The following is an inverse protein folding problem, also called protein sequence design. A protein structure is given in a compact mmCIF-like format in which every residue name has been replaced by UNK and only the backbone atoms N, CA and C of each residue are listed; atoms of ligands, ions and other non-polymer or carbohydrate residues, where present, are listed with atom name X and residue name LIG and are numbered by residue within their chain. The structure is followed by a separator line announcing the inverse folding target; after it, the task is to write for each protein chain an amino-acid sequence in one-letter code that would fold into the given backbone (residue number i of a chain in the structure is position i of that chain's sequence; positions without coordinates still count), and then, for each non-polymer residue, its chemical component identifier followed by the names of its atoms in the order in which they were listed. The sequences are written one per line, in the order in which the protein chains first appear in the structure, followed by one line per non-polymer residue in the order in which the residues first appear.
data_IF_170912101040
#
_entry.id   IF_170912101040
#
_cell.length_a   1.000
_cell.length_b   1.000
_cell.length_c   1.000
_cell.angle_alpha   90.00
_cell.angle_beta   90.00
_cell.angle_gamma   90.00
#
_symmetry.space_group_name_H-M   'P 1'
#
loop_
_entity.id
_entity.type
_entity.pdbx_description
1 polymer ?
#
# COMPACT_ATOMS: atom_id res chain seq x y z
N UNK A 1 -22.30 29.82 22.81
CA UNK A 1 -20.86 29.49 22.53
C UNK A 1 -20.72 28.00 22.29
N UNK A 2 -21.12 27.49 22.94
CA UNK A 2 -21.28 25.88 23.23
C UNK A 2 -21.93 25.26 21.68
N UNK A 3 -23.24 25.54 21.08
CA UNK A 3 -23.43 25.16 19.78
C UNK A 3 -22.29 25.26 18.63
N UNK A 4 -21.92 26.95 18.78
CA UNK A 4 -20.82 27.35 17.36
C UNK A 4 -19.46 26.29 17.78
N UNK A 5 -19.19 26.27 19.18
CA UNK A 5 -17.85 25.27 18.91
C UNK A 5 -18.38 23.56 18.67
N UNK A 6 -19.47 22.97 18.88
CA UNK A 6 -20.20 21.63 18.34
C UNK A 6 -19.74 21.74 16.69
N UNK A 7 -20.75 22.83 16.16
CA UNK A 7 -20.25 23.07 14.72
C UNK A 7 -18.84 23.01 14.29
N UNK A 8 -18.11 24.01 14.83
CA UNK A 8 -16.57 24.10 14.57
C UNK A 8 -15.82 22.78 14.57
N UNK A 9 -16.01 21.91 15.41
CA UNK A 9 -15.55 20.45 16.08
C UNK A 9 -15.95 19.67 15.11
N UNK A 10 -17.26 19.45 14.52
CA UNK A 10 -17.74 18.65 13.69
C UNK A 10 -17.66 18.92 12.15
N UNK A 11 -17.54 20.32 11.91
CA UNK A 11 -16.80 20.47 10.44
C UNK A 11 -15.45 20.22 10.32
N UNK A 12 -14.75 20.77 11.38
CA UNK A 12 -13.14 19.77 11.39
C UNK A 12 -12.96 19.06 11.03
N UNK A 13 -14.07 17.57 11.52
CA UNK A 13 -13.63 16.36 11.46
C UNK A 13 -14.49 15.63 10.38
N UNK A 14 -15.24 16.49 9.54
CA UNK A 14 -15.83 15.70 8.34
C UNK A 14 -15.52 15.98 7.31
N UNK A 15 -15.11 17.65 7.66
CA UNK A 15 -15.12 18.93 5.96
C UNK A 15 -13.77 18.48 5.16
N UNK A 16 -13.63 18.01 4.63
CA UNK A 16 -12.51 17.65 3.71
C UNK A 16 -11.76 18.63 3.74
N UNK A 17 -11.86 20.16 3.49
CA UNK A 17 -11.27 21.19 3.50
C UNK A 17 -10.04 21.53 4.88
N UNK A 18 -10.50 20.96 5.63
CA UNK A 18 -9.32 20.77 7.30
C UNK A 18 -8.56 19.93 6.95
N UNK A 19 -8.61 18.92 6.17
CA UNK A 19 -7.82 17.40 5.90
C UNK A 19 -6.56 18.00 6.29
N UNK A 20 -5.79 18.79 5.57
CA UNK A 20 -4.37 19.96 5.83
C UNK A 20 -4.03 19.85 7.49
N UNK A 21 -4.58 20.98 8.08
CA UNK A 21 -4.76 21.01 9.18
C UNK A 21 -4.63 19.75 10.28
N UNK A 22 -5.95 18.87 9.99
CA UNK A 22 -6.03 17.50 10.31
C UNK A 22 -4.77 16.67 10.68
N UNK A 23 -4.46 16.83 9.22
CA UNK A 23 -3.09 16.26 8.50
C UNK A 23 -1.74 16.51 9.69
N UNK A 24 -1.38 17.81 9.34
CA UNK A 24 -0.61 18.73 10.00
C UNK A 24 -0.41 18.33 11.90
N UNK A 25 -1.48 18.32 12.44
CA UNK A 25 -1.84 18.08 14.24
C UNK A 25 -1.30 16.44 14.26
N UNK A 26 -1.72 15.05 13.36
CA UNK A 26 -1.34 13.79 13.30
C UNK A 26 0.19 13.44 12.93
N UNK A 27 0.87 14.71 12.39
CA UNK A 27 1.99 14.00 11.84
C UNK A 27 3.00 14.34 13.30
N UNK A 28 2.49 15.75 13.67
CA UNK A 28 3.41 15.85 14.79
C UNK A 28 3.07 15.08 16.23
N UNK A 29 1.75 14.62 16.37
CA UNK A 29 1.44 13.46 17.40
C UNK A 29 2.22 12.39 17.15
N UNK A 30 2.37 12.01 15.49
CA UNK A 30 2.93 10.64 15.38
C UNK A 30 4.13 10.61 15.50
N UNK A 31 5.33 12.06 15.21
CA UNK A 31 6.42 12.25 15.45
C UNK A 31 6.73 11.96 17.00
N UNK A 32 5.34 12.03 18.19
CA UNK A 32 5.83 11.81 19.83
C UNK A 32 5.67 10.35 19.58
N UNK A 33 4.76 9.72 19.19
CA UNK A 33 4.00 8.41 19.24
C UNK A 33 5.92 7.65 19.16
N UNK A 34 6.65 7.86 18.23
CA UNK A 34 7.41 7.32 17.15
C UNK A 34 8.66 7.70 18.33
N UNK A 35 8.76 8.90 18.76
CA UNK A 35 9.96 9.20 19.93
C UNK A 35 9.49 7.98 21.28
N UNK A 36 8.49 7.73 21.52
CA UNK A 36 7.97 6.94 22.83
C UNK A 36 8.47 6.08 22.78
N UNK A 37 7.92 5.05 21.68
CA UNK A 37 8.06 3.79 21.07
C UNK A 37 9.31 3.65 20.81
N UNK A 38 10.26 4.57 20.49
CA UNK A 38 12.13 4.14 20.50
C UNK A 38 12.65 3.90 21.80
N UNK A 39 11.92 4.87 22.77
CA UNK A 39 12.52 5.19 23.94
C UNK A 39 12.23 3.76 25.03
N UNK A 40 10.74 3.50 24.84
CA UNK A 40 9.78 2.32 25.94
C UNK A 40 9.87 1.14 25.46
N UNK A 41 9.47 0.64 23.96
CA UNK A 41 9.54 -0.29 23.44
C UNK A 41 10.87 -0.65 22.71
N UNK A 42 11.03 -2.35 23.36
CA UNK A 42 12.24 -2.85 22.97
C UNK A 42 12.38 -3.28 21.47
N UNK A 43 13.73 -2.80 21.28
CA UNK A 43 14.11 -3.31 19.32
C UNK A 43 13.68 -5.03 19.18
N UNK A 44 12.93 -5.35 18.00
CA UNK A 44 12.70 -6.51 17.71
C UNK A 44 13.38 -6.81 16.75
N UNK A 45 14.60 -7.79 16.57
CA UNK A 45 15.32 -7.72 15.50
C UNK A 45 14.55 -9.14 14.75
N UNK A 46 14.72 -8.86 13.24
CA UNK A 46 14.39 -9.81 12.57
C UNK A 46 15.06 -10.07 11.30
N UNK A 47 14.81 -9.04 10.25
CA UNK A 47 15.54 -8.93 8.98
C UNK A 47 16.70 -7.73 8.87
N UNK A 48 17.21 -6.89 10.29
CA UNK A 48 18.26 -5.98 10.16
C UNK A 48 19.30 -6.30 10.28
N UNK A 49 19.45 -7.57 11.11
CA UNK A 49 21.55 -8.08 10.60
C UNK A 49 21.21 -8.77 9.00
N UNK A 50 19.98 -9.68 8.54
CA UNK A 50 20.37 -10.02 7.86
C UNK A 50 20.73 -9.09 6.42
N UNK A 51 19.90 -7.81 6.71
CA UNK A 51 19.87 -6.86 5.57
C UNK A 51 21.47 -6.19 5.46
N UNK A 52 22.23 -6.10 6.75
CA UNK A 52 23.69 -5.69 6.95
C UNK A 52 24.54 -6.51 6.40
N UNK A 53 24.20 -8.02 6.82
CA UNK A 53 25.35 -8.70 6.04
C UNK A 53 24.93 -8.75 4.54
N UNK A 54 23.87 -8.77 3.77
CA UNK A 54 23.66 -9.29 2.85
C UNK A 54 24.67 -7.94 1.97
N UNK A 55 24.32 -6.83 2.24
CA UNK A 55 25.03 -5.47 1.87
C UNK A 55 26.65 -5.58 2.32
N UNK A 56 26.79 -5.97 3.15
CA UNK A 56 28.63 -6.24 3.50
C UNK A 56 29.09 -7.11 2.48
N UNK A 57 28.54 -7.69 2.48
CA UNK A 57 29.09 -9.31 1.05
C UNK A 57 29.55 -8.25 -0.33
N UNK A 58 28.36 -7.56 -0.45
CA UNK A 58 28.71 -6.31 -1.85
C UNK A 58 29.40 -5.20 -1.55
N UNK A 59 29.74 -4.85 -0.20
CA UNK A 59 30.77 -3.52 0.01
C UNK A 59 31.76 -4.27 0.16
N UNK A 60 32.48 -6.08 0.32
CA UNK A 60 33.23 -6.11 0.35
C UNK A 60 34.08 -6.58 -0.99
N UNK A 61 33.39 -6.21 -2.27
CA UNK A 61 33.41 -6.55 -3.45
C UNK A 61 32.55 -7.66 -3.87
N UNK A 62 31.51 -8.62 -3.83
CA UNK A 62 31.13 -9.49 -4.01
C UNK A 62 29.77 -8.42 -5.28
N UNK A 63 29.92 -9.10 -6.46
CA UNK A 63 29.06 -8.73 -7.61
C UNK A 63 28.29 -9.61 -7.89
N UNK A 64 28.48 -11.14 -7.70
CA UNK A 64 27.59 -12.26 -7.92
C UNK A 64 26.56 -12.57 -6.73
N UNK A 65 25.17 -12.65 -7.29
CA UNK A 65 24.51 -12.05 -6.41
C UNK A 65 23.90 -13.39 -5.69
N UNK A 66 24.17 -14.78 -6.17
CA UNK A 66 24.20 -15.81 -5.89
C UNK A 66 24.90 -16.19 -4.57
N UNK A 67 25.72 -14.98 -4.18
CA UNK A 67 26.30 -15.37 -3.00
C UNK A 67 26.00 -14.42 -2.27
N UNK A 68 25.78 -13.26 -2.31
CA UNK A 68 24.91 -12.30 -1.52
C UNK A 68 24.00 -12.52 -0.16
N UNK A 69 24.23 -13.25 1.11
CA UNK A 69 23.72 -13.80 1.92
C UNK A 69 23.42 -13.23 3.28
N UNK A 70 22.67 -13.31 4.22
CA UNK A 70 22.85 -13.44 5.44
C UNK A 70 21.81 -14.34 6.44
N UNK A 71 21.68 -14.09 7.63
CA UNK A 71 21.19 -15.23 8.41
C UNK A 71 20.02 -15.53 8.34
N UNK A 72 19.27 -15.01 7.49
CA UNK A 72 17.92 -15.18 7.05
C UNK A 72 17.69 -15.91 6.04
N UNK A 73 18.65 -16.05 5.87
CA UNK A 73 18.70 -16.85 3.75
C UNK A 73 19.26 -15.90 2.37
N UNK A 74 19.62 -16.17 1.40
CA UNK A 74 20.03 -15.01 0.41
C UNK A 74 19.53 -14.23 0.37
N UNK A 75 20.20 -12.95 -0.51
CA UNK A 75 19.34 -11.92 -0.74
C UNK A 75 18.53 -12.04 -2.09
N UNK A 76 17.53 -11.64 -1.74
CA UNK A 76 16.47 -12.00 -2.82
C UNK A 76 15.45 -10.57 -3.18
N UNK A 77 15.90 -9.38 -2.64
CA UNK A 77 15.97 -8.21 -3.16
C UNK A 77 16.66 -7.40 -5.08
N UNK A 78 15.99 -6.77 -5.12
CA UNK A 78 16.42 -6.27 -6.48
C UNK A 78 17.20 -5.44 -6.21
N UNK A 79 18.10 -4.75 -7.20
CA UNK A 79 19.71 -3.76 -6.75
C UNK A 79 19.29 -2.48 -5.93
N UNK A 80 18.24 -2.25 -5.69
CA UNK A 80 17.59 -0.64 -5.78
C UNK A 80 18.08 -0.99 -4.01
N UNK A 81 17.64 -1.90 -3.67
CA UNK A 81 17.81 -2.49 -2.07
C UNK A 81 19.35 -2.62 -1.38
N UNK A 82 19.85 -3.01 -2.72
CA UNK A 82 21.37 -3.05 -1.73
C UNK A 82 22.23 -1.75 -1.96
N UNK A 83 21.94 -0.86 -2.79
CA UNK A 83 22.54 0.59 -2.98
C UNK A 83 21.77 1.25 -1.39
N UNK A 84 20.15 1.60 -1.36
CA UNK A 84 19.95 2.12 -0.29
C UNK A 84 20.12 1.50 1.01
N UNK A 85 20.41 0.11 1.48
CA UNK A 85 20.57 -0.27 2.42
C UNK A 85 22.17 -0.31 2.74
N UNK A 86 23.22 -0.45 1.84
CA UNK A 86 24.10 0.18 2.06
C UNK A 86 24.61 1.47 2.55
N UNK A 87 24.12 2.40 1.98
CA UNK A 87 23.71 3.96 2.56
C UNK A 87 23.65 3.81 4.01
N UNK A 88 22.83 2.81 4.29
CA UNK A 88 22.31 2.64 5.67
C UNK A 88 23.43 2.02 6.60
N UNK A 89 24.00 1.09 6.32
CA UNK A 89 24.95 0.30 6.84
C UNK A 89 26.39 1.18 7.35
N UNK A 90 26.88 2.20 5.94
CA UNK A 90 27.38 3.28 6.56
C UNK A 90 27.13 4.00 7.53
N UNK A 91 25.66 4.22 7.42
CA UNK A 91 25.49 5.49 8.19
C UNK A 91 25.49 5.14 9.72
N UNK A 92 25.07 3.88 10.01
CA UNK A 92 25.01 3.18 11.07
C UNK A 92 26.14 2.61 11.60
N UNK A 93 27.05 3.08 11.30
CA UNK A 93 28.43 2.01 11.77
C UNK A 93 28.27 0.51 11.58
N UNK A 94 28.35 0.47 10.14
CA UNK A 94 27.82 -1.30 9.83
C UNK A 94 26.63 -2.12 10.07
N UNK A 95 25.36 -1.14 10.62
CA UNK A 95 24.32 -1.61 11.11
C UNK A 95 24.35 -1.77 12.77
N UNK A 96 25.42 -1.75 13.42
CA UNK A 96 25.45 -1.88 14.88
C UNK A 96 24.85 -0.16 15.76
N UNK A 97 24.65 0.86 14.53
CA UNK A 97 24.32 2.01 15.75
C UNK A 97 22.67 1.87 15.35
N UNK A 98 21.94 0.65 15.55
CA UNK A 98 20.05 0.48 15.84
C UNK A 98 19.39 1.42 16.37
N UNK A 99 19.88 2.45 17.23
CA UNK A 99 19.24 3.48 17.82
C UNK A 99 18.93 4.64 16.44
N UNK A 100 20.39 5.08 15.70
CA UNK A 100 19.94 5.50 14.97
C UNK A 100 19.14 4.86 13.47
N UNK A 101 19.41 4.20 13.13
CA UNK A 101 18.60 3.16 12.19
C UNK A 101 17.06 3.62 12.91
N UNK A 102 16.39 3.56 14.20
CA UNK A 102 15.23 3.64 14.46
C UNK A 102 14.74 5.10 14.24
N UNK A 103 15.43 5.91 14.41
CA UNK A 103 15.53 7.31 13.96
C UNK A 103 15.30 7.52 12.51
N UNK A 104 15.96 7.35 11.99
CA UNK A 104 16.03 7.60 10.19
C UNK A 104 14.35 7.02 9.55
N UNK A 105 14.58 5.48 10.26
CA UNK A 105 13.14 4.54 9.57
C UNK A 105 12.09 5.46 10.65
N UNK A 106 11.74 6.73 11.50
CA UNK A 106 11.10 7.08 12.25
C UNK A 106 10.97 8.04 11.29
N UNK A 107 11.89 8.83 10.63
CA UNK A 107 11.74 9.97 9.57
C UNK A 107 10.97 9.21 8.65
N UNK A 108 11.26 8.16 8.10
CA UNK A 108 10.85 7.39 6.87
C UNK A 108 9.27 7.14 7.05
N UNK A 109 8.46 7.01 8.06
CA UNK A 109 7.53 6.94 8.86
C UNK A 109 6.83 8.30 8.40
N UNK A 110 7.12 9.06 9.54
CA UNK A 110 6.44 10.46 8.91
C UNK A 110 6.38 11.00 7.64
N UNK A 111 7.60 10.55 6.66
CA UNK A 111 7.60 11.14 5.29
C UNK A 111 6.85 10.70 4.61
N UNK A 112 6.37 8.99 4.31
CA UNK A 112 5.41 8.38 4.28
C UNK A 112 4.14 8.64 4.55
N UNK A 113 4.04 9.13 5.98
CA UNK A 113 2.43 9.37 6.19
C UNK A 113 2.14 10.92 6.02
N UNK A 114 3.20 11.89 5.53
CA UNK A 114 3.25 13.08 4.73
C UNK A 114 2.94 12.90 3.63
N UNK A 115 3.15 11.86 2.66
CA UNK A 115 3.08 11.13 1.25
C UNK A 115 1.75 11.55 0.93
N UNK A 116 1.36 9.86 1.52
CA UNK A 116 -0.51 9.41 2.39
C UNK A 116 -1.46 10.55 2.26
N UNK A 117 -0.86 11.54 3.37
CA UNK A 117 -1.80 12.31 3.93
C UNK A 117 -2.09 13.81 2.56
N UNK A 118 -1.06 13.78 1.76
CA UNK A 118 -0.20 14.28 0.42
C UNK A 118 -1.82 13.86 -0.52
N UNK A 119 -1.69 12.71 -0.64
CA UNK A 119 -2.89 12.23 -1.57
C UNK A 119 -3.90 12.23 -1.34
N UNK A 120 -4.58 12.10 0.01
CA UNK A 120 -5.89 11.93 0.68
C UNK A 120 -6.07 13.91 -0.10
N UNK A 121 -5.39 14.72 0.70
CA UNK A 121 -5.79 16.17 0.75
C UNK A 121 -6.11 16.37 -0.94
N UNK A 122 -5.47 15.85 -2.02
CA UNK A 122 -5.51 15.97 -3.25
C UNK A 122 -6.85 15.20 -3.54
N UNK A 123 -7.01 13.88 -3.22
CA UNK A 123 -8.43 13.62 -3.82
C UNK A 123 -9.85 14.10 -3.19
N UNK A 124 -9.83 14.84 -2.27
CA UNK A 124 -10.73 15.48 -1.12
C UNK A 124 -12.07 14.46 -0.82
N UNK A 125 -12.06 13.12 -0.64
CA UNK A 125 -12.74 12.10 -1.01
C UNK A 125 -12.87 11.44 0.69
N UNK A 126 -12.09 12.02 1.35
CA UNK A 126 -11.74 10.93 2.97
C UNK A 126 -11.99 12.16 3.95
N UNK A 127 -13.06 12.27 4.57
CA UNK A 127 -13.84 12.95 5.54
C UNK A 127 -11.72 12.98 6.72
N UNK A 128 -11.86 13.72 7.13
CA UNK A 128 -10.74 14.13 8.44
C UNK A 128 -10.48 13.31 9.49
N UNK A 129 -11.48 12.92 10.29
CA UNK A 129 -11.26 11.99 11.49
C UNK A 129 -10.84 10.83 10.54
N UNK A 130 -11.19 10.40 9.63
CA UNK A 130 -10.70 8.60 9.38
C UNK A 130 -9.53 8.83 9.39
N UNK A 131 -8.42 9.58 9.44
CA UNK A 131 -7.13 9.75 9.70
C UNK A 131 -6.45 9.28 11.15
N UNK A 132 -7.13 9.83 11.78
CA UNK A 132 -6.86 8.92 13.46
C UNK A 132 -6.76 7.15 13.39
N UNK A 133 -7.86 7.22 12.27
CA UNK A 133 -7.47 5.57 12.12
C UNK A 133 -6.33 5.29 11.57
N UNK A 134 -6.16 6.13 10.54
CA UNK A 134 -5.11 5.92 9.57
C UNK A 134 -3.06 6.11 10.56
N UNK A 135 -3.42 6.65 11.82
CA UNK A 135 -2.10 6.93 12.40
C UNK A 135 -2.20 6.17 13.86
N UNK A 136 -2.96 6.26 14.01
CA UNK A 136 -3.04 5.52 15.82
C UNK A 136 -3.76 4.52 16.14
N UNK A 137 -4.02 4.18 14.90
CA UNK A 137 -4.76 2.44 15.15
C UNK A 137 -4.18 1.39 15.09
N UNK A 138 -3.07 1.86 14.84
CA UNK A 138 -2.02 0.85 14.54
C UNK A 138 -1.00 0.57 14.93
N UNK A 139 -0.67 -0.21 16.06
CA UNK A 139 0.88 -0.68 16.89
C UNK A 139 1.72 -1.42 15.70
N UNK A 140 0.94 -2.48 14.54
CA UNK A 140 1.75 -2.90 13.99
C UNK A 140 2.57 -2.23 12.34
N UNK A 141 1.95 -0.84 12.06
CA UNK A 141 2.88 -0.08 11.36
C UNK A 141 3.94 -0.14 11.90
N UNK A 142 4.03 1.23 12.79
CA UNK A 142 5.04 1.22 14.13
C UNK A 142 5.92 0.27 14.29
N UNK A 143 5.58 -0.88 14.69
CA UNK A 143 6.61 -1.80 14.66
C UNK A 143 7.26 -2.05 13.24
N UNK A 144 6.59 -2.72 12.01
CA UNK A 144 7.25 -2.49 11.44
C UNK A 144 8.71 -1.58 10.31
N UNK A 145 8.19 -0.33 10.66
CA UNK A 145 9.03 0.90 10.78
C UNK A 145 9.99 0.80 11.41
N UNK A 146 9.91 0.91 12.80
CA UNK A 146 10.54 1.28 14.16
C UNK A 146 11.25 0.40 14.78
N UNK A 147 10.38 -0.47 15.08
CA UNK A 147 11.06 -1.90 15.32
C UNK A 147 11.87 -2.74 15.13
N UNK A 148 11.38 -3.32 13.60
CA UNK A 148 11.92 -4.15 12.84
C UNK A 148 12.74 -3.91 11.40
N UNK A 149 12.49 -2.70 11.25
CA UNK A 149 13.41 -1.89 10.36
C UNK A 149 13.08 -2.71 8.87
N UNK A 150 12.15 -3.29 8.61
CA UNK A 150 11.56 -3.65 7.18
C UNK A 150 12.22 -2.92 5.94
N UNK A 151 12.51 -3.52 4.81
CA UNK A 151 12.58 -3.09 3.64
C UNK A 151 11.66 -2.46 2.84
N UNK A 152 10.30 -3.00 3.74
CA UNK A 152 9.32 -2.47 2.98
C UNK A 152 8.63 -0.96 2.92
N UNK A 153 8.77 -0.69 4.15
CA UNK A 153 8.87 1.32 4.53
C UNK A 153 9.59 1.65 2.94
N UNK A 154 10.52 1.23 3.02
CA UNK A 154 11.33 2.26 1.54
C UNK A 154 10.46 2.05 0.33
N UNK A 155 10.13 0.35 0.07
CA UNK A 155 9.55 0.68 -1.19
C UNK A 155 8.47 0.86 -1.64
N UNK A 156 7.80 1.62 -0.08
CA UNK A 156 6.26 1.50 0.00
C UNK A 156 6.40 3.85 -0.46
N UNK A 157 7.18 4.36 0.58
CA UNK A 157 7.58 5.59 0.66
C UNK A 157 7.98 6.01 -0.53
N UNK A 158 8.43 5.42 -1.18
CA UNK A 158 9.05 5.90 -3.00
C UNK A 158 7.46 5.43 -4.14
N UNK A 159 7.10 4.46 -3.39
CA UNK A 159 5.82 4.14 -4.48
C UNK A 159 4.71 5.09 -4.27
N UNK A 160 4.31 5.35 -2.67
CA UNK A 160 3.48 6.87 -2.37
C UNK A 160 3.92 8.16 -2.88
N UNK A 161 5.40 8.35 -3.15
CA UNK A 161 6.02 9.33 -3.61
C UNK A 161 5.61 9.40 -5.35
N UNK A 162 5.36 8.35 -5.97
CA UNK A 162 5.56 8.45 -7.69
C UNK A 162 3.90 8.20 -7.76
N UNK A 163 3.19 8.02 -6.88
CA UNK A 163 1.83 8.01 -7.22
C UNK A 163 1.14 9.76 -6.91
N UNK A 164 2.46 10.50 -6.05
CA UNK A 164 2.05 11.79 -5.58
C UNK A 164 2.82 12.53 -6.86
N UNK A 165 3.22 11.84 -7.67
CA UNK A 165 3.55 12.71 -9.10
C UNK A 165 2.71 12.43 -10.37
N UNK A 166 1.83 10.62 -9.99
CA UNK A 166 0.98 10.66 -11.15
C UNK A 166 -0.16 12.02 -11.08
N UNK A 167 -0.40 12.09 -9.27
CA UNK A 167 -1.71 12.83 -9.03
C UNK A 167 -1.43 14.41 -10.07
N UNK A 168 -0.06 14.90 -10.07
CA UNK A 168 0.44 16.12 -10.52
C UNK A 168 0.52 16.26 -12.00
N UNK A 169 0.08 15.19 -13.34
CA UNK A 169 0.56 14.61 -14.40
C UNK A 169 1.79 14.38 -14.96
N UNK A 170 2.84 14.59 -13.79
CA UNK A 170 4.55 14.11 -13.85
C UNK A 170 4.57 13.11 -14.08
N UNK A 171 3.93 12.26 -15.31
CA UNK A 171 3.82 10.87 -15.60
C UNK A 171 5.34 10.20 -15.89
N UNK A 172 5.93 10.83 -16.06
CA UNK A 172 7.86 10.36 -16.58
C UNK A 172 8.23 10.23 -14.88
N UNK A 173 8.34 11.12 -14.33
CA UNK A 173 8.42 11.04 -12.81
C UNK A 173 8.07 9.87 -11.91
N UNK A 174 6.97 9.79 -12.06
CA UNK A 174 6.11 8.97 -11.49
C UNK A 174 6.74 7.59 -11.75
N UNK A 175 6.74 7.41 -13.00
CA UNK A 175 7.60 6.12 -13.84
C UNK A 175 8.56 5.62 -13.19
N UNK A 176 9.85 6.51 -13.27
CA UNK A 176 11.34 6.70 -13.15
C UNK A 176 11.00 6.08 -11.42
N UNK A 177 10.14 6.71 -10.31
CA UNK A 177 10.38 6.34 -8.76
C UNK A 177 9.03 5.03 -8.79
N UNK A 178 8.07 4.99 -9.54
CA UNK A 178 7.75 3.42 -9.41
C UNK A 178 8.57 2.53 -9.71
N UNK A 179 9.80 1.82 -10.90
CA UNK A 179 10.75 1.45 -11.03
C UNK A 179 11.77 1.50 -10.24
N UNK A 180 12.17 2.66 -9.37
CA UNK A 180 12.79 2.39 -8.47
C UNK A 180 12.23 1.74 -7.14
N UNK A 181 10.75 2.17 -6.33
CA UNK A 181 10.31 0.83 -5.89
C UNK A 181 10.07 -0.37 -6.06
N UNK A 182 10.02 -0.62 -7.47
CA UNK A 182 10.79 -1.72 -7.73
C UNK A 182 12.17 -2.75 -7.71
N UNK A 183 12.70 -2.18 -7.60
CA UNK A 183 13.81 -2.11 -7.19
C UNK A 183 14.59 -2.37 -6.29
N UNK A 184 13.75 -1.39 -5.14
CA UNK A 184 14.08 -1.65 -3.65
C UNK A 184 12.77 -3.42 -3.21
N UNK A 185 11.80 -3.46 -3.96
CA UNK A 185 11.37 -5.20 -3.86
C UNK A 185 10.48 -4.79 -4.55
N UNK A 186 10.38 -6.71 -5.31
CA UNK A 186 9.45 -6.86 -6.36
C UNK A 186 8.10 -7.19 -6.07
N UNK A 187 7.44 -6.91 -5.11
CA UNK A 187 6.12 -7.24 -4.47
C UNK A 187 5.52 -5.41 -5.38
N UNK A 188 6.19 -4.47 -5.55
CA UNK A 188 5.52 -3.08 -5.96
C UNK A 188 5.31 -3.54 -7.28
N UNK A 189 5.48 -4.71 -8.09
CA UNK A 189 5.18 -5.26 -9.95
C UNK A 189 3.45 -5.62 -9.51
N UNK A 190 3.26 -5.94 -8.44
CA UNK A 190 1.73 -6.24 -7.89
C UNK A 190 0.84 -5.27 -8.22
N UNK A 191 1.25 -3.85 -8.54
CA UNK A 191 0.70 -2.16 -8.66
C UNK A 191 0.67 -2.07 -10.26
N UNK A 192 2.35 -2.88 -11.20
CA UNK A 192 2.37 -2.36 -12.22
C UNK A 192 1.17 -2.93 -13.32
N UNK A 193 0.09 -3.47 -12.99
CA UNK A 193 -1.06 -3.97 -14.19
C UNK A 193 -1.98 -2.58 -14.13
N UNK A 194 -2.11 -2.03 -12.78
CA UNK A 194 -3.32 -0.82 -12.81
C UNK A 194 -2.27 0.35 -13.25
N UNK A 195 -0.65 0.38 -13.43
CA UNK A 195 -0.38 1.43 -14.09
C UNK A 195 -0.11 1.52 -15.11
N UNK A 196 -0.02 0.47 -15.65
CA UNK A 196 -0.29 0.11 -17.02
C UNK A 196 -1.82 0.15 -18.20
N UNK A 197 -2.26 -0.05 -17.46
CA UNK A 197 -3.74 0.53 -18.02
C UNK A 197 -3.87 2.29 -17.67
N UNK A 198 -3.36 2.57 -16.53
CA UNK A 198 -3.49 4.44 -16.71
C UNK A 198 -2.71 4.95 -17.39
N UNK A 199 -1.33 4.05 -17.62
CA UNK A 199 -1.03 4.73 -18.90
C UNK A 199 -1.36 4.72 -20.19
N UNK A 200 -2.10 3.46 -20.55
CA UNK A 200 -2.59 3.16 -21.96
C UNK A 200 -3.65 4.26 -22.10
N UNK A 201 -4.78 4.09 -21.09
CA UNK A 201 -5.61 5.00 -21.03
C UNK A 201 -5.20 6.39 -21.36
N UNK A 202 -4.37 7.43 -20.84
CA UNK A 202 -3.95 8.72 -20.55
C UNK A 202 -3.20 8.89 -21.93
N UNK A 203 -2.15 7.88 -22.30
CA UNK A 203 -1.38 8.16 -23.86
C UNK A 203 -1.28 7.23 -24.70
N UNK A 204 -2.39 6.15 -24.61
CA UNK A 204 -2.33 5.56 -26.02
C UNK A 204 -1.15 4.10 -25.80
N UNK A 205 -1.36 3.34 -26.83
CA UNK A 205 -0.02 2.36 -26.68
C UNK A 205 1.24 3.05 -27.02
N UNK A 206 1.50 4.07 -28.32
CA UNK A 206 2.74 4.42 -28.80
C UNK A 206 3.35 5.59 -27.12
N UNK A 207 2.72 6.25 -26.63
CA UNK A 207 2.92 7.11 -25.87
C UNK A 207 3.10 6.18 -24.34
N UNK A 208 2.68 5.15 -24.19
CA UNK A 208 2.94 4.24 -22.89
C UNK A 208 4.67 3.92 -23.69
N UNK A 209 5.09 3.38 -24.45
CA UNK A 209 6.54 3.13 -24.33
C UNK A 209 7.15 4.01 -24.00
N UNK A 210 7.89 4.82 -24.23
CA UNK A 210 8.54 5.50 -23.61
C UNK A 210 8.36 5.64 -22.14
N UNK A 211 7.57 5.61 -21.44
CA UNK A 211 7.26 6.01 -19.92
C UNK A 211 7.73 4.08 -19.64
N UNK A 212 7.72 3.35 -20.18
CA UNK A 212 8.01 1.63 -19.82
C UNK A 212 9.55 1.60 -20.08
N UNK A 213 9.80 2.10 -21.19
CA UNK A 213 11.28 2.13 -21.26
C UNK A 213 12.07 3.01 -19.47
N UNK A 214 11.48 3.95 -19.72
CA UNK A 214 11.94 4.64 -18.25
C UNK A 214 12.34 3.82 -17.25
N UNK A 215 10.98 2.78 -17.24
CA UNK A 215 10.90 1.59 -15.69
C UNK A 215 12.58 0.44 -16.48
N UNK A 216 12.43 0.15 -17.63
CA UNK A 216 13.08 -0.92 -18.06
C UNK A 216 14.37 -0.18 -17.83
N UNK A 217 14.62 0.87 -18.31
CA UNK A 217 16.41 1.87 -18.61
C UNK A 217 16.96 1.45 -17.04
N UNK A 218 15.67 2.22 -15.75
CA UNK A 218 16.51 2.00 -14.62
C UNK A 218 16.56 0.68 -14.04
N UNK A 219 15.94 -0.49 -14.32
CA UNK A 219 16.08 -1.12 -14.01
C UNK A 219 17.68 -2.07 -14.16
N UNK A 220 17.64 -2.10 -15.50
CA UNK A 220 19.23 -2.66 -15.89
C UNK A 220 20.45 -0.91 -15.61
N UNK A 221 20.42 0.02 -15.50
CA UNK A 221 21.23 0.58 -14.25
C UNK A 221 21.75 0.02 -13.40
N UNK A 222 20.65 -0.15 -12.58
CA UNK A 222 20.62 -0.72 -11.21
C UNK A 222 21.70 -1.94 -11.16
N UNK A 223 20.96 -2.55 -12.00
CA UNK A 223 21.33 -4.08 -12.07
C UNK A 223 22.74 -3.82 -12.68
N UNK A 224 23.08 -3.01 -13.44
CA UNK A 224 24.36 -3.75 -14.62
C UNK A 224 25.44 -4.17 -13.66
N UNK A 225 25.79 -3.92 -12.68
CA UNK A 225 27.25 -4.73 -12.08
C UNK A 225 26.78 -5.78 -11.55
N UNK A 226 25.57 -6.62 -11.48
CA UNK A 226 25.65 -7.85 -11.03
C UNK A 226 24.71 -8.69 -12.71
N UNK A 227 24.22 -7.92 -13.46
CA UNK A 227 24.41 -8.42 -14.90
C UNK A 227 25.21 -8.75 -15.45
N UNK A 228 26.67 -8.18 -15.27
CA UNK A 228 27.87 -8.03 -15.94
C UNK A 228 28.66 -9.34 -15.20
N UNK A 229 28.55 -9.29 -14.00
CA UNK A 229 28.86 -10.34 -13.78
C UNK A 229 28.06 -12.25 -13.65
N UNK A 230 26.96 -11.87 -13.13
CA UNK A 230 26.12 -13.62 -13.27
C UNK A 230 24.60 -12.70 -13.52
N UNK A 231 24.13 -12.71 -15.17
CA UNK A 231 23.13 -12.33 -15.25
C UNK A 231 21.92 -12.96 -14.89
N UNK A 232 21.97 -14.44 -14.99
CA UNK A 232 21.18 -15.49 -14.33
C UNK A 232 21.18 -15.29 -12.95
N UNK A 233 22.18 -15.41 -12.12
CA UNK A 233 21.88 -15.45 -11.25
C UNK A 233 21.34 -14.35 -10.04
N UNK A 234 21.48 -13.01 -11.06
CA UNK A 234 20.90 -11.80 -11.01
C UNK A 234 19.39 -12.10 -11.12
N UNK A 235 19.01 -12.56 -12.20
CA UNK A 235 17.51 -12.46 -12.43
C UNK A 235 16.15 -13.35 -11.49
N UNK A 236 17.40 -14.61 -11.39
CA UNK A 236 16.30 -15.32 -10.14
C UNK A 236 16.44 -14.98 -9.32
N UNK A 237 17.40 -14.60 -8.36
CA UNK A 237 17.48 -13.90 -6.83
C UNK A 237 16.64 -13.02 -6.73
N UNK A 238 16.92 -11.80 -7.32
CA UNK A 238 16.25 -10.53 -7.35
C UNK A 238 14.77 -10.73 -7.94
N UNK A 239 14.27 -11.40 -8.88
CA UNK A 239 12.71 -11.11 -8.97
C UNK A 239 12.41 -13.16 -8.64
N UNK A 240 12.71 -13.66 -7.49
CA UNK A 240 12.03 -15.32 -6.95
C UNK A 240 10.63 -15.34 -7.64
N UNK A 241 9.78 -15.87 -8.28
CA UNK A 241 8.50 -16.15 -8.83
C UNK A 241 8.43 -17.62 -8.10
N UNK A 242 9.29 -18.27 -8.09
CA UNK A 242 9.05 -19.44 -7.09
C UNK A 242 9.03 -19.70 -6.12
N UNK A 243 9.48 -18.68 -4.98
CA UNK A 243 9.74 -18.73 -3.76
C UNK A 243 8.21 -19.08 -2.96
N UNK A 244 8.10 -20.33 -2.24
CA UNK A 244 6.90 -20.76 -1.40
C UNK A 244 7.10 -20.06 -0.13
N UNK A 245 5.60 -19.78 0.50
CA UNK A 245 5.39 -19.46 1.58
C UNK A 245 5.18 -20.27 2.05
N UNK A 246 5.77 -20.11 3.40
CA UNK A 246 5.55 -21.26 4.56
C UNK A 246 4.67 -20.98 5.25
N UNK A 247 3.77 -22.30 5.79
CA UNK A 247 2.15 -22.45 6.03
C UNK A 247 2.19 -22.07 7.51
N UNK A 248 3.45 -21.96 8.43
CA UNK A 248 3.54 -21.66 9.87
C UNK A 248 3.79 -19.98 10.14
N UNK A 249 3.94 -18.80 8.40
CA UNK A 249 3.72 -17.40 8.30
C UNK A 249 2.49 -17.70 7.92
N UNK A 250 1.85 -17.94 7.21
CA UNK A 250 0.43 -17.50 7.10
C UNK A 250 -0.41 -16.96 7.84
N UNK A 251 -0.97 -15.87 7.67
CA UNK A 251 -2.06 -14.99 8.59
C UNK A 251 -3.08 -15.28 7.76
N UNK A 252 -3.20 -15.25 6.43
CA UNK A 252 -4.73 -15.34 5.74
C UNK A 252 -4.98 -17.01 5.48
N UNK A 253 -4.41 -17.66 5.52
CA UNK A 253 -5.06 -19.17 5.09
C UNK A 253 -4.28 -20.34 6.24
N UNK A 254 -4.62 -19.78 7.28
CA UNK A 254 -4.43 -20.89 8.60
C UNK A 254 -5.93 -21.68 8.86
N UNK A 255 -6.99 -21.31 8.43
CA UNK A 255 -7.72 -21.99 8.79
C UNK A 255 -8.10 -23.24 7.63
N UNK A 256 -6.94 -23.37 6.53
CA UNK A 256 -7.13 -24.30 5.33
C UNK A 256 -5.79 -25.81 6.29
N UNK A 257 -5.90 -26.87 5.57
CA UNK A 257 -4.87 -27.87 6.16
C UNK A 257 -3.51 -27.35 5.38
N UNK A 258 -2.64 -27.75 5.95
CA UNK A 258 -1.00 -27.32 5.67
C UNK A 258 -0.95 -28.12 4.24
N UNK A 259 -1.71 -29.20 4.00
CA UNK A 259 -1.37 -30.02 2.60
C UNK A 259 -2.47 -29.47 1.79
N UNK A 260 -3.33 -28.26 2.01
CA UNK A 260 -3.81 -28.04 0.38
C UNK A 260 -3.42 -26.29 0.46
N UNK A 261 -2.56 -25.94 1.64
CA UNK A 261 -1.76 -24.42 1.59
C UNK A 261 -0.73 -25.12 0.32
N UNK A 262 -0.04 -25.92 0.65
CA UNK A 262 1.31 -26.21 -0.38
C UNK A 262 1.14 -26.77 -1.25
N UNK A 263 -0.22 -27.31 -1.46
CA UNK A 263 -0.43 -27.93 -2.88
C UNK A 263 -0.25 -27.13 -4.31
N UNK A 264 0.37 -27.34 -5.29
CA UNK A 264 0.41 -26.55 -6.32
C UNK A 264 -1.15 -26.05 -7.16
N UNK A 265 -2.07 -26.59 -7.05
CA UNK A 265 -2.72 -26.57 -7.55
C UNK A 265 -4.03 -25.14 -6.90
N UNK A 266 -3.66 -25.28 -5.97
CA UNK A 266 -4.37 -24.15 -4.89
C UNK A 266 -3.46 -22.82 -4.72
N UNK A 267 -2.45 -23.13 -5.03
CA UNK A 267 -1.56 -21.60 -5.64
C UNK A 267 -1.96 -21.26 -6.75
N UNK A 268 -1.95 -22.16 -7.91
CA UNK A 268 -2.37 -22.00 -9.08
C UNK A 268 -3.71 -21.47 -9.56
N UNK A 269 -4.82 -21.93 -8.28
CA UNK A 269 -6.24 -21.42 -8.31
C UNK A 269 -5.95 -20.10 -8.12
N UNK A 270 -5.17 -19.68 -6.84
CA UNK A 270 -5.39 -18.41 -6.19
C UNK A 270 -4.95 -17.56 -7.34
N UNK A 271 -3.75 -17.45 -8.57
CA UNK A 271 -3.67 -17.04 -9.75
C UNK A 271 -4.19 -17.25 -10.81
N UNK A 272 -5.09 -17.94 -10.79
CA UNK A 272 -6.17 -17.45 -12.23
C UNK A 272 -7.29 -16.90 -10.94
N UNK A 273 -7.66 -16.98 -9.85
CA UNK A 273 -8.70 -16.42 -9.55
C UNK A 273 -8.31 -14.59 -9.32
N UNK A 274 -6.96 -14.12 -9.17
CA UNK A 274 -6.42 -12.74 -8.85
C UNK A 274 -6.57 -12.62 -10.52
N UNK A 275 -5.88 -13.27 -12.06
CA UNK A 275 -6.11 -12.82 -12.82
C UNK A 275 -7.26 -12.19 -14.26
N UNK A 276 -7.87 -13.35 -13.39
CA UNK A 276 -9.80 -13.89 -14.03
C UNK A 276 -10.57 -12.42 -12.81
N UNK A 277 -9.99 -11.93 -11.53
CA UNK A 277 -10.52 -10.53 -10.70
C UNK A 277 -10.06 -9.74 -11.80
N UNK A 278 -8.35 -9.49 -11.90
CA UNK A 278 -8.18 -8.27 -12.97
C UNK A 278 -8.80 -8.31 -13.95
N UNK A 279 -8.61 -9.11 -14.91
CA UNK A 279 -9.99 -8.82 -15.85
C UNK A 279 -10.81 -8.40 -16.44
N UNK A 280 -11.85 -9.12 -15.11
CA UNK A 280 -13.18 -8.68 -14.74
C UNK A 280 -13.44 -7.55 -14.58
N UNK A 281 -12.71 -7.39 -13.51
CA UNK A 281 -12.42 -5.72 -13.30
C UNK A 281 -11.92 -4.53 -14.33
N UNK A 282 -11.13 -5.09 -15.67
CA UNK A 282 -10.69 -4.31 -16.43
C UNK A 282 -11.70 -3.99 -18.07
N UNK A 283 -11.90 -5.28 -17.83
CA UNK A 283 -13.59 -5.41 -18.95
C UNK A 283 -14.82 -4.72 -18.23
N UNK A 284 -15.19 -4.70 -16.82
CA UNK A 284 -16.28 -4.20 -16.11
C UNK A 284 -16.32 -2.93 -15.32
N UNK A 285 -15.73 -2.90 -14.50
CA UNK A 285 -14.74 -1.91 -13.12
C UNK A 285 -13.78 -1.64 -13.34
N UNK A 286 -12.62 -1.40 -13.91
CA UNK A 286 -11.05 -0.52 -13.43
C UNK A 286 -11.55 0.79 -13.11
N UNK A 287 -12.56 1.26 -13.00
CA UNK A 287 -13.11 2.18 -11.42
C UNK A 287 -12.92 1.11 -10.05
N UNK A 288 -11.43 0.69 -9.63
CA UNK A 288 -11.54 0.41 -8.40
C UNK A 288 -10.91 -0.82 -8.13
N UNK A 289 -10.03 -1.10 -7.25
CA UNK A 289 -8.88 -2.40 -6.87
C UNK A 289 -9.23 -3.16 -6.00
N UNK A 290 -8.34 -4.53 -6.08
CA UNK A 290 -8.39 -5.38 -4.47
C UNK A 290 -6.76 -6.36 -4.77
N UNK A 291 -6.66 -6.84 -3.17
CA UNK A 291 -5.01 -6.96 -3.36
C UNK A 291 -5.09 -8.46 -1.71
N UNK A 292 -3.74 -8.77 -1.66
CA UNK A 292 -3.24 -10.04 -1.13
C UNK A 292 -2.77 -9.77 0.63
N UNK A 293 -1.55 -10.77 1.10
CA UNK A 293 -0.99 -10.74 2.51
C UNK A 293 -0.08 -10.08 2.93
N UNK A 294 0.92 -9.57 2.05
CA UNK A 294 2.34 -8.63 2.82
C UNK A 294 1.33 -7.11 2.06
N UNK A 295 0.43 -6.84 2.60
CA UNK A 295 -0.32 -5.99 1.84
C UNK A 295 -0.61 -5.19 3.15
N UNK A 296 -0.97 -4.91 4.37
CA UNK A 296 -1.35 -4.32 5.28
C UNK A 296 -0.79 -3.04 5.12
N UNK A 297 0.90 -2.51 5.30
CA UNK A 297 1.62 -1.32 4.91
C UNK A 297 0.80 -0.78 3.79
N UNK A 298 0.90 -2.00 2.44
CA UNK A 298 0.56 -1.16 1.20
C UNK A 298 -1.50 -0.92 1.06
N UNK A 299 -2.22 -1.17 1.87
CA UNK A 299 -3.88 -1.00 1.54
C UNK A 299 -4.16 -0.53 2.81
N UNK A 300 -3.57 -0.39 3.68
CA UNK A 300 -4.30 -0.23 5.20
C UNK A 300 -4.13 1.51 5.11
N UNK A 301 -3.57 2.07 5.03
CA UNK A 301 -3.39 3.49 4.22
C UNK A 301 -4.49 3.96 2.94
N UNK A 302 -4.93 3.19 2.39
CA UNK A 302 -5.89 3.02 1.61
C UNK A 302 -7.12 2.34 1.42
N UNK A 303 -7.46 1.91 2.78
CA UNK A 303 -8.82 1.40 3.37
C UNK A 303 -9.54 2.08 3.77
N UNK A 304 -9.37 3.31 4.35
CA UNK A 304 -10.15 4.67 4.49
C UNK A 304 -10.73 5.53 2.92
N UNK A 305 -9.71 5.54 1.91
CA UNK A 305 -10.34 5.54 0.17
C UNK A 305 -11.32 4.26 -0.27
N UNK A 306 -11.21 3.11 -0.03
CA UNK A 306 -11.83 2.07 -0.35
C UNK A 306 -13.15 1.50 0.56
N UNK A 307 -12.86 2.08 1.58
CA UNK A 307 -14.80 2.23 2.23
C UNK A 307 -15.52 2.73 2.26
N UNK A 308 -14.68 4.07 1.64
CA UNK A 308 -15.27 5.90 1.61
C UNK A 308 -15.48 6.46 -0.30
N UNK A 309 -15.06 6.13 -0.79
CA UNK A 309 -14.47 6.43 -1.86
C UNK A 309 -16.20 6.05 -2.71
N UNK A 310 -17.31 5.20 -2.07
CA UNK A 310 -18.24 4.89 -2.99
C UNK A 310 -19.89 5.53 -2.46
N UNK A 311 -20.21 6.02 -3.44
CA UNK A 311 -21.70 6.92 -2.56
C UNK A 311 -22.88 5.83 -1.93
N UNK A 312 -22.84 6.28 -0.14
CA UNK A 312 -23.72 5.42 0.31
C UNK A 312 -25.14 5.14 -0.16
N UNK A 313 -25.56 4.17 -0.25
CA UNK A 313 -26.67 3.86 0.16
C UNK A 313 -27.47 2.83 0.81
N UNK A 314 -26.55 1.75 1.09
CA UNK A 314 -26.34 0.80 1.53
C UNK A 314 -25.97 0.31 3.18
N UNK A 315 -24.44 0.73 3.18
CA UNK A 315 -23.71 0.93 4.59
C UNK A 315 -23.16 2.32 5.27
N UNK A 316 -23.97 1.83 6.83
CA UNK A 316 -23.65 3.49 7.38
C UNK A 316 -22.41 3.76 7.70
N UNK A 317 -21.86 4.31 8.48
CA UNK A 317 -20.46 4.73 8.57
C UNK A 317 -19.80 3.90 10.10
N UNK A 318 -20.97 3.78 10.57
CA UNK A 318 -20.75 2.75 12.04
C UNK A 318 -19.97 1.16 11.51
N UNK A 319 -20.85 0.63 10.22
CA UNK A 319 -20.22 -0.83 10.31
C UNK A 319 -18.92 -0.67 9.37
N UNK A 320 -18.11 0.30 8.44
CA UNK A 320 -17.27 0.93 7.72
C UNK A 320 -16.15 1.07 9.25
N UNK A 321 -16.46 1.78 10.06
CA UNK A 321 -15.40 1.80 10.83
C UNK A 321 -15.17 0.08 11.96
N UNK A 322 -16.43 -0.64 11.91
CA UNK A 322 -15.91 -1.89 12.69
C UNK A 322 -15.29 -2.25 11.97
N UNK A 323 -15.56 -2.57 10.17
CA UNK A 323 -14.73 -3.61 9.28
C UNK A 323 -13.26 -3.31 9.42
N UNK A 324 -12.98 -1.52 9.59
CA UNK A 324 -11.90 -1.40 9.99
C UNK A 324 -10.77 -1.77 11.33
N UNK A 325 -11.86 -2.05 12.05
CA UNK A 325 -11.25 -2.32 13.45
C UNK A 325 -11.10 -4.14 13.59
N UNK A 326 -12.30 -4.95 12.67
CA UNK A 326 -12.00 -6.22 12.71
C UNK A 326 -10.95 -6.10 11.89
N UNK A 327 -10.62 -5.88 10.44
CA UNK A 327 -9.25 -6.14 9.85
C UNK A 327 -8.38 -5.81 10.81
N UNK A 328 -7.99 -4.45 11.61
CA UNK A 328 -7.04 -4.05 12.65
C UNK A 328 -6.93 -5.76 13.69
N UNK A 329 -7.76 -5.89 14.29
CA UNK A 329 -8.15 -6.63 15.60
C UNK A 329 -7.47 -8.48 14.61
N UNK A 330 -8.02 -8.61 13.48
CA UNK A 330 -7.62 -9.75 12.67
C UNK A 330 -5.59 -9.89 12.45
N UNK A 331 -5.33 -8.90 12.12
CA UNK A 331 -3.77 -8.64 11.57
C UNK A 331 -3.05 -7.99 13.01
N UNK A 332 -3.80 -8.02 14.15
CA UNK A 332 -3.09 -7.80 15.70
C UNK A 332 -2.85 -9.51 16.44
N UNK A 333 -3.67 -10.25 15.60
CA UNK A 333 -3.59 -11.77 16.17
C UNK A 333 -2.45 -12.61 15.73
N UNK A 334 -1.31 -13.09 16.73
CA UNK A 334 -0.49 -13.72 16.45
C UNK A 334 -0.50 -14.65 17.32
N UNK A 335 0.15 -15.80 17.13
CA UNK A 335 -0.02 -16.41 15.49
C UNK A 335 -1.64 -16.38 15.49
N UNK A 336 -2.20 -16.06 13.82
CA UNK A 336 -3.36 -16.21 13.47
C UNK A 336 -4.02 -17.49 13.52
N UNK A 337 -5.19 -17.13 14.20
CA UNK A 337 -6.57 -18.62 14.23
C UNK A 337 -6.89 -18.49 12.91
N UNK A 338 -7.92 -19.57 13.22
CA UNK A 338 -8.89 -20.04 12.15
C UNK A 338 -9.85 -18.68 11.86
N UNK A 339 -10.02 -17.90 13.40
CA UNK A 339 -11.46 -16.98 13.19
C UNK A 339 -10.61 -15.74 12.66
N UNK A 340 -9.67 -15.50 13.60
CA UNK A 340 -8.91 -14.25 12.74
C UNK A 340 -8.48 -14.56 10.95
N UNK A 341 -8.35 -15.12 10.84
CA UNK A 341 -8.18 -15.88 9.34
C UNK A 341 -9.56 -15.61 8.34
N UNK A 342 -10.65 -16.44 8.92
CA UNK A 342 -11.87 -16.54 8.30
C UNK A 342 -12.48 -14.77 8.38
N UNK A 343 -12.57 -14.04 9.41
CA UNK A 343 -13.37 -13.08 9.49
C UNK A 343 -12.42 -12.01 8.57
N UNK A 344 -11.29 -11.79 8.25
CA UNK A 344 -10.36 -11.14 7.02
C UNK A 344 -10.93 -11.47 5.85
N UNK A 345 -11.10 -12.61 5.47
CA UNK A 345 -11.76 -12.86 4.42
C UNK A 345 -13.19 -12.56 4.00
N UNK A 346 -14.11 -12.69 5.13
CA UNK A 346 -14.86 -11.99 5.09
C UNK A 346 -15.03 -10.35 4.86
N UNK A 347 -14.11 -9.66 5.86
CA UNK A 347 -14.47 -8.22 5.59
C UNK A 347 -13.54 -7.81 4.40
N UNK A 348 -12.38 -8.55 3.83
CA UNK A 348 -12.29 -8.21 2.56
C UNK A 348 -13.16 -8.33 0.83
N UNK A 349 -13.95 -9.16 1.54
CA UNK A 349 -15.11 -9.88 0.30
C UNK A 349 -16.39 -8.85 0.65
N UNK A 350 -16.58 -8.20 2.03
CA UNK A 350 -17.22 -7.00 2.07
C UNK A 350 -17.06 -5.88 1.49
N UNK A 351 -15.58 -5.40 1.54
CA UNK A 351 -15.12 -4.13 0.96
C UNK A 351 -14.94 -4.61 -0.27
N UNK A 352 -14.87 -5.70 -1.24
CA UNK A 352 -15.05 -5.83 -2.13
C UNK A 352 -16.76 -5.95 -2.60
N UNK A 353 -17.45 -6.05 -2.24
CA UNK A 353 -18.78 -6.30 -2.39
C UNK A 353 -19.43 -4.67 -2.71
N UNK A 354 -18.74 -4.33 -1.65
CA UNK A 354 -19.19 -2.77 -1.19
C UNK A 354 -18.84 -2.15 -2.53
N UNK A 355 -17.27 -2.31 -3.05
CA UNK A 355 -16.59 -1.56 -4.53
C UNK A 355 -17.77 -2.04 -5.60
N UNK A 356 -17.95 -3.32 -5.25
CA UNK A 356 -18.34 -3.83 -6.76
C UNK A 356 -20.29 -3.10 -6.59
N UNK A 357 -21.07 -2.88 -5.59
CA UNK A 357 -22.58 -2.41 -5.68
C UNK A 357 -22.26 -0.69 -5.70
N UNK A 358 -21.70 -0.51 -4.91
CA UNK A 358 -21.28 1.20 -4.61
C UNK A 358 -21.14 1.83 -5.87
N UNK A 359 -20.41 1.33 -6.67
CA UNK A 359 -20.00 2.18 -8.26
C UNK A 359 -20.82 1.93 -8.85
N UNK A 360 -22.22 1.16 -8.57
CA UNK A 360 -22.88 1.48 -9.86
C UNK A 360 -23.26 2.87 -10.23
N UNK A 361 -24.00 3.29 -11.41
CA UNK A 361 -23.81 4.64 -12.07
C UNK A 361 -25.23 4.88 -11.82
N UNK A 362 -25.98 6.26 -11.50
CA UNK A 362 -26.83 7.15 -11.01
C UNK A 362 -27.99 6.58 -11.97
N UNK A 363 -29.14 6.19 -11.29
CA UNK A 363 -29.95 5.85 -12.89
C UNK A 363 -30.14 7.14 -13.62
N UNK A 364 -30.42 7.07 -14.96
CA UNK A 364 -30.16 8.39 -15.96
C UNK A 364 -31.37 9.25 -14.88
N UNK A 365 -31.10 10.77 -15.15
CA UNK A 365 -31.82 12.03 -15.06
C UNK A 365 -33.21 11.89 -15.70
N UNK A 366 -34.27 11.60 -14.40
CA UNK A 366 -35.91 11.18 -15.41
C UNK A 366 -36.06 12.75 -15.81
N UNK A 367 -36.43 12.75 -17.19
CA UNK A 367 -36.87 13.89 -17.63
C UNK A 367 -37.87 14.67 -16.70
N UNK A 368 -37.59 16.36 -16.57
CA UNK A 368 -38.49 17.31 -15.49
C UNK A 368 -39.95 16.29 -16.21
N UNK A 369 -40.67 16.03 -14.95
CA UNK A 369 -42.00 16.17 -14.37
C UNK A 369 -42.98 17.30 -15.02
N UNK A 370 -43.52 16.86 -15.97
CA UNK A 370 -43.97 18.34 -15.56
C UNK A 370 -44.89 19.19 -14.45
N UNK A 371 -44.48 20.22 -14.07
CA UNK A 371 -45.04 20.78 -12.79
C UNK A 371 -46.46 20.96 -12.75
N UNK A 372 -47.00 20.53 -11.65
CA UNK A 372 -48.41 20.33 -11.35
C UNK A 372 -49.65 22.00 -11.76
N UNK A 373 -48.12 22.98 -11.49
CA UNK A 373 -48.62 24.30 -12.13
C UNK A 373 -49.00 24.40 -13.38
N UNK A 374 -48.08 23.76 -14.39
CA UNK A 374 -48.45 23.81 -16.09
C UNK A 374 -49.54 22.63 -16.62
N UNK A 375 -49.96 21.84 -15.49
CA UNK A 375 -51.01 21.12 -15.68
C UNK A 375 -52.47 21.84 -15.42
N UNK A 376 -52.70 22.93 -14.49
CA UNK A 376 -53.73 23.28 -14.04
C UNK A 376 -53.58 24.65 -15.20
N UNK A 377 -52.54 25.47 -15.05
CA UNK A 377 -52.61 26.17 -16.45
C UNK A 377 -54.04 25.97 -18.16
N UNK A 378 -53.23 24.51 -17.96
CA UNK A 378 -54.10 24.12 -19.57
C UNK A 378 -55.78 23.44 -19.03
N UNK A 379 -55.99 23.30 -18.08
CA UNK A 379 -57.34 23.14 -17.88
C UNK A 379 -57.88 24.36 -17.25
N UNK A 380 -57.36 25.46 -17.34
CA UNK A 380 -58.07 26.56 -17.04
C UNK A 380 -57.97 27.34 -18.86
N UNK A 381 -57.81 26.96 -19.49
CA UNK A 381 -57.92 27.41 -21.18
C UNK A 381 -58.29 26.41 -21.91
N UNK A 382 -58.79 25.60 -22.26
CA UNK A 382 -60.23 25.13 -22.69
C UNK A 382 -61.72 24.99 -21.59
#
# INVERSE_FOLDING_TARGET
MAVRLRRVCRDVLLEPRYTPLVAACLCLAEGGVNLWVIRRVPYTEIDWQAYMQEVEGFANGTRDYTQLRGDTGPLVYPAGFVYLFLGLYYATGRGADVRLAQHIFAGLYLLNLLLVFRIYCRTGKVPPYVFFFMCCASYRIHSIFVLRLFNDPVAMAILFLAINFFLEDRWSWGCLLFSLAVSVKMNILLFAPGLLFLLLQRFGLLGCIPKLCICAVLQVVLGLPFLLENPVGYLTRSFDLGRQFQFKWTVNWRFLPEEVFQHRAFHAGLLLAHLTGLVLFALHRWHSRSLHYQFYVWYFHTLPYLLWCTPTSKLTHMPKVLLLGVIELCWNTYPSTVYSSLSLHICHGLVLLQLWYGTALPPAPQPPQPSKKSAQLSRKAQ
#
